data_IF_882605945063
#
_entry.id   IF_882605945063
#
_cell.length_a   1.000
_cell.length_b   1.000
_cell.length_c   1.000
_cell.angle_alpha   90.00
_cell.angle_beta   90.00
_cell.angle_gamma   90.00
#
_symmetry.space_group_name_H-M   'P 1'
#
loop_
_entity.id
_entity.type
_entity.pdbx_description
1 polymer ?
#
# COMPACT_ATOMS: atom_id res chain seq x y z
N UNK A 1 -16.44 25.52 12.24
CA UNK A 1 -15.32 25.43 11.89
C UNK A 1 -14.90 24.54 12.91
N UNK A 2 -15.40 24.13 13.48
CA UNK A 2 -15.30 23.01 14.41
C UNK A 2 -15.10 21.17 13.55
N UNK A 3 -16.05 21.03 12.67
CA UNK A 3 -16.17 20.15 11.74
C UNK A 3 -14.92 19.72 10.80
N UNK A 4 -14.39 20.92 10.47
CA UNK A 4 -13.56 20.64 9.05
C UNK A 4 -12.02 20.41 9.95
N UNK A 5 -12.20 21.21 11.38
CA UNK A 5 -11.61 20.27 12.47
C UNK A 5 -11.46 19.01 12.69
N UNK A 6 -11.69 18.37 13.07
CA UNK A 6 -12.39 17.00 13.64
C UNK A 6 -12.27 16.05 12.41
N UNK A 7 -12.55 16.49 11.29
CA UNK A 7 -12.48 15.81 9.60
C UNK A 7 -10.91 15.71 9.08
N UNK A 8 -10.29 16.97 9.54
CA UNK A 8 -8.51 17.06 9.36
C UNK A 8 -7.71 16.11 10.42
N UNK A 9 -8.24 16.18 11.69
CA UNK A 9 -7.89 15.47 12.50
C UNK A 9 -7.84 14.00 12.32
N UNK A 10 -9.09 13.07 12.07
CA UNK A 10 -9.36 11.86 11.79
C UNK A 10 -8.62 11.45 10.59
N UNK A 11 -8.86 12.38 9.88
CA UNK A 11 -7.74 11.60 8.20
C UNK A 11 -6.03 11.92 8.41
N UNK A 12 -5.55 12.68 9.68
CA UNK A 12 -4.43 12.48 9.72
C UNK A 12 -4.25 11.22 11.02
N UNK A 13 -5.12 10.73 11.66
CA UNK A 13 -4.90 9.64 12.76
C UNK A 13 -5.14 8.44 11.40
N UNK A 14 -5.98 8.24 10.42
CA UNK A 14 -6.04 7.51 9.57
C UNK A 14 -4.75 7.28 8.49
N UNK A 15 -4.30 8.45 8.24
CA UNK A 15 -2.64 8.55 7.08
C UNK A 15 -1.70 7.81 8.20
N UNK A 16 -1.55 8.30 9.24
CA UNK A 16 -0.49 7.64 10.30
C UNK A 16 -0.56 6.34 10.59
N UNK A 17 -2.11 5.94 10.76
CA UNK A 17 -2.45 4.45 10.85
C UNK A 17 -1.86 3.80 9.65
N UNK A 18 -2.67 4.33 8.50
CA UNK A 18 -1.63 3.52 7.23
C UNK A 18 -0.10 3.50 6.53
N UNK A 19 0.24 4.60 6.98
CA UNK A 19 1.85 4.23 7.10
C UNK A 19 2.31 3.80 8.31
N UNK A 20 1.50 3.33 9.10
CA UNK A 20 1.93 2.09 10.37
C UNK A 20 2.35 0.78 9.79
N UNK A 21 0.56 0.62 8.93
CA UNK A 21 0.64 -1.10 8.40
C UNK A 21 1.66 -0.98 7.13
N UNK A 22 1.88 -0.34 6.71
CA UNK A 22 3.30 0.24 5.42
C UNK A 22 4.56 -0.27 6.31
N UNK A 23 4.83 -0.13 7.67
CA UNK A 23 5.77 -0.45 8.49
C UNK A 23 5.87 -2.03 8.94
N UNK A 24 4.83 -2.52 8.66
CA UNK A 24 4.69 -4.36 9.28
C UNK A 24 4.50 -4.99 8.44
N UNK A 25 5.36 -4.89 7.13
CA UNK A 25 5.39 -5.44 5.88
C UNK A 25 6.85 -6.32 5.77
N UNK A 26 7.18 -5.98 7.02
CA UNK A 26 8.50 -7.27 7.34
C UNK A 26 8.36 -8.33 6.42
N UNK A 27 9.01 -9.34 5.72
CA UNK A 27 9.84 -10.59 6.03
C UNK A 27 9.56 -11.12 6.93
N UNK A 28 8.71 -11.85 7.91
CA UNK A 28 8.90 -12.77 9.12
C UNK A 28 9.56 -14.12 8.62
N UNK A 29 10.66 -14.00 8.04
CA UNK A 29 11.32 -15.70 8.02
C UNK A 29 11.08 -16.12 9.37
N UNK A 30 10.40 -17.06 9.99
CA UNK A 30 10.70 -17.73 10.75
C UNK A 30 11.78 -18.86 10.63
N UNK A 31 12.87 -18.95 11.68
CA UNK A 31 13.67 -19.67 12.21
C UNK A 31 14.49 -19.77 13.62
N UNK A 32 14.22 -20.30 14.93
CA UNK A 32 14.96 -20.41 15.91
C UNK A 32 16.26 -20.24 15.86
N UNK A 33 16.84 -19.67 16.32
CA UNK A 33 18.57 -20.50 16.90
C UNK A 33 19.16 -18.94 17.81
N UNK A 34 19.68 -19.27 19.28
CA UNK A 34 19.72 -18.74 20.49
C UNK A 34 21.35 -18.97 20.31
N UNK A 35 22.27 -17.70 19.95
CA UNK A 35 24.06 -17.40 20.22
C UNK A 35 23.46 -15.72 20.87
N UNK A 36 24.03 -15.64 21.49
CA UNK A 36 24.61 -14.05 22.42
C UNK A 36 25.49 -12.88 21.83
N UNK A 37 24.64 -11.60 22.75
CA UNK A 37 25.50 -10.77 22.44
C UNK A 37 26.33 -9.96 21.78
N UNK A 38 26.04 -9.27 20.84
CA UNK A 38 27.14 -7.79 20.52
C UNK A 38 26.02 -6.32 20.17
N UNK A 39 26.28 -5.66 20.80
CA UNK A 39 26.10 -4.10 20.39
C UNK A 39 26.01 -3.70 19.24
N UNK A 40 24.52 -3.58 19.24
CA UNK A 40 24.17 -2.99 17.34
C UNK A 40 23.35 -2.00 17.50
N UNK A 41 24.22 -0.06 17.83
CA UNK A 41 23.48 0.96 16.76
C UNK A 41 21.69 0.94 16.96
N UNK A 42 21.65 2.11 17.56
CA UNK A 42 20.65 2.67 16.85
C UNK A 42 20.01 2.17 15.77
N UNK A 43 18.83 1.48 15.75
CA UNK A 43 17.94 1.34 15.05
C UNK A 43 17.48 2.15 14.12
N UNK A 44 17.81 2.54 12.78
CA UNK A 44 17.31 3.19 11.23
C UNK A 44 16.51 2.71 11.57
N UNK A 45 15.11 2.84 10.84
CA UNK A 45 14.02 2.61 11.03
C UNK A 45 14.22 1.49 9.41
N UNK A 46 13.53 0.49 8.99
CA UNK A 46 14.09 0.28 7.52
C UNK A 46 12.91 1.42 6.82
N UNK A 47 14.06 2.06 5.87
CA UNK A 47 13.95 3.10 5.05
C UNK A 47 13.10 1.97 3.60
N UNK A 48 12.22 2.56 3.71
CA UNK A 48 10.75 1.88 2.63
C UNK A 48 11.07 2.29 1.43
N UNK A 49 11.62 1.67 0.43
CA UNK A 49 12.47 1.91 -0.82
C UNK A 49 11.30 2.18 -1.53
N UNK A 50 11.27 3.25 -2.45
CA UNK A 50 10.08 4.00 -3.56
C UNK A 50 10.32 2.40 -4.74
N UNK A 51 11.72 2.34 -5.07
CA UNK A 51 11.77 1.11 -5.86
C UNK A 51 11.55 -0.16 -5.42
N UNK A 52 11.30 -0.50 -4.43
CA UNK A 52 11.13 -1.90 -3.86
C UNK A 52 9.68 -1.82 -3.84
N UNK A 53 8.52 -1.04 -3.72
CA UNK A 53 7.28 -0.91 -3.83
C UNK A 53 7.13 -0.89 -5.30
N UNK A 54 7.89 -0.25 -6.19
CA UNK A 54 7.70 0.04 -7.91
C UNK A 54 7.46 -1.76 -7.93
N UNK A 55 8.57 -2.21 -7.36
CA UNK A 55 9.32 -3.21 -8.17
C UNK A 55 7.96 -4.36 -8.01
N UNK A 56 7.84 -4.36 -6.42
CA UNK A 56 6.56 -5.39 -6.34
C UNK A 56 5.67 -5.51 -6.97
N UNK A 57 5.17 -3.90 -7.13
CA UNK A 57 3.83 -3.89 -7.69
C UNK A 57 3.87 -4.14 -9.15
N UNK A 58 4.87 -4.00 -9.61
CA UNK A 58 4.61 -4.65 -11.48
C UNK A 58 4.67 -5.98 -11.44
N UNK A 59 5.75 -6.70 -10.83
CA UNK A 59 5.42 -7.93 -10.19
C UNK A 59 4.53 -8.89 -10.32
N UNK A 60 3.18 -7.60 -9.18
CA UNK A 60 2.04 -7.80 -8.95
C UNK A 60 0.82 -7.76 -10.24
N UNK A 61 1.08 -6.65 -10.82
CA UNK A 61 0.65 -6.83 -12.52
C UNK A 61 0.60 -8.36 -13.22
N UNK A 62 1.68 -8.76 -13.40
CA UNK A 62 2.14 -10.02 -14.09
C UNK A 62 1.18 -10.77 -13.69
N UNK A 63 1.34 -10.89 -12.20
CA UNK A 63 0.44 -12.16 -11.45
C UNK A 63 -0.91 -11.99 -11.67
N UNK A 64 -1.38 -10.72 -11.17
CA UNK A 64 -2.89 -10.76 -11.94
C UNK A 64 -3.16 -10.92 -13.29
N UNK A 65 -2.70 -10.61 -14.15
CA UNK A 65 -2.46 -10.88 -15.74
C UNK A 65 -2.67 -12.39 -16.06
N UNK A 66 -1.77 -13.28 -15.10
CA UNK A 66 -2.04 -14.83 -15.24
C UNK A 66 -3.69 -14.97 -14.92
N UNK A 67 -4.14 -14.19 -13.51
CA UNK A 67 -5.27 -14.92 -13.08
C UNK A 67 -6.70 -14.63 -14.26
N UNK A 68 -6.37 -13.15 -15.22
CA UNK A 68 -7.03 -12.81 -15.70
C UNK A 68 -7.95 -11.90 -15.83
N UNK A 69 -8.94 -11.94 -16.03
CA UNK A 69 -9.90 -10.65 -15.99
C UNK A 69 -10.89 -10.32 -15.03
N UNK A 70 -11.17 -11.05 -14.22
CA UNK A 70 -11.71 -11.32 -13.06
C UNK A 70 -10.86 -10.16 -12.05
N UNK A 71 -9.55 -9.52 -11.99
CA UNK A 71 -8.75 -8.47 -11.54
C UNK A 71 -8.47 -7.44 -12.09
N UNK A 72 -9.07 -7.31 -13.62
CA UNK A 72 -8.81 -6.46 -14.33
C UNK A 72 -8.92 -4.55 -13.95
N UNK A 73 -9.91 -4.67 -12.80
CA UNK A 73 -10.00 -3.17 -12.32
C UNK A 73 -8.85 -2.65 -11.34
N UNK A 74 -8.90 -4.01 -10.93
CA UNK A 74 -7.54 -3.84 -9.58
C UNK A 74 -5.96 -3.74 -10.17
N UNK A 75 -5.98 -4.36 -11.18
CA UNK A 75 -4.58 -4.33 -12.20
C UNK A 75 -4.67 -2.89 -12.80
N UNK A 76 -5.58 -2.16 -13.48
CA UNK A 76 -5.59 -1.21 -13.79
C UNK A 76 -4.91 -0.33 -12.45
N UNK A 77 -6.20 0.28 -11.53
CA UNK A 77 -5.68 0.86 -10.55
C UNK A 77 -4.40 0.71 -9.99
N UNK A 78 -3.60 -0.67 -9.75
CA UNK A 78 -2.32 -0.76 -9.61
C UNK A 78 -1.27 -0.05 -10.23
N UNK A 79 -1.74 -0.07 -11.56
CA UNK A 79 -1.18 0.53 -12.67
C UNK A 79 -0.86 2.21 -12.46
N UNK A 80 -1.98 2.67 -12.70
CA UNK A 80 -2.07 3.78 -12.32
C UNK A 80 -1.41 4.62 -11.35
N UNK A 81 -1.38 4.33 -10.07
CA UNK A 81 -0.55 4.23 -8.54
C UNK A 81 0.96 4.17 -9.05
N UNK A 82 1.01 3.03 -9.28
CA UNK A 82 2.56 2.73 -9.71
C UNK A 82 3.12 4.02 -10.94
N UNK A 83 2.40 4.04 -11.63
CA UNK A 83 2.89 5.43 -12.81
C UNK A 83 2.97 6.67 -12.38
N UNK A 84 2.42 7.12 -11.44
CA UNK A 84 2.34 8.56 -10.71
C UNK A 84 3.29 8.33 -9.54
N UNK A 85 3.72 7.08 -8.90
CA UNK A 85 4.68 7.32 -7.49
C UNK A 85 6.47 7.60 -8.61
N UNK A 86 6.27 6.14 -9.85
CA UNK A 86 7.30 5.78 -10.87
C UNK A 86 7.47 7.90 -11.59
N UNK A 87 6.40 8.35 -12.09
CA UNK A 87 6.61 9.87 -12.19
C UNK A 87 7.46 10.68 -11.77
N UNK A 88 6.75 10.61 -9.94
CA UNK A 88 7.47 11.50 -8.66
C UNK A 88 8.94 11.45 -8.40
N UNK A 89 9.07 10.17 -8.75
CA UNK A 89 10.85 9.01 -8.53
C UNK A 89 11.57 9.71 -9.91
N UNK A 90 11.19 9.79 -11.13
CA UNK A 90 12.19 9.84 -12.31
C UNK A 90 12.70 11.56 -12.17
N UNK A 91 11.44 12.61 -11.42
CA UNK A 91 11.71 14.21 -11.40
C UNK A 91 13.04 14.03 -10.40
N UNK A 92 13.16 13.54 -8.98
CA UNK A 92 14.02 13.72 -8.39
C UNK A 92 14.49 12.22 -7.50
N UNK A 93 15.10 11.43 -8.56
CA UNK A 93 15.48 9.80 -7.81
C UNK A 93 16.25 9.77 -6.66
N UNK A 94 17.17 10.60 -5.78
CA UNK A 94 17.50 11.18 -4.51
C UNK A 94 17.02 11.43 -3.67
N UNK A 95 15.63 12.36 -3.89
CA UNK A 95 15.31 13.15 -2.87
C UNK A 95 14.04 12.02 -2.89
N UNK A 96 13.35 11.00 -3.66
CA UNK A 96 12.00 10.39 -3.82
C UNK A 96 12.28 8.92 -3.83
N UNK A 97 13.60 8.91 -3.09
CA UNK A 97 14.64 7.53 -3.17
C UNK A 97 13.48 6.65 -1.57
N UNK A 98 12.86 7.67 -0.63
CA UNK A 98 12.16 6.77 0.09
C UNK A 98 11.11 7.52 0.40
N UNK A 99 9.65 6.46 0.62
CA UNK A 99 8.15 6.33 0.73
C UNK A 99 7.88 7.81 1.79
N UNK A 100 8.67 7.44 3.09
CA UNK A 100 8.34 7.90 3.92
C UNK A 100 8.41 9.67 3.72
N UNK A 101 9.87 10.36 2.81
CA UNK A 101 9.97 11.51 2.32
C UNK A 101 8.66 12.49 1.47
N UNK A 102 8.29 11.02 0.60
CA UNK A 102 7.38 11.42 -0.05
C UNK A 102 5.90 11.98 0.55
N UNK A 103 5.88 10.90 1.46
CA UNK A 103 4.26 11.44 2.11
C UNK A 103 4.98 12.77 3.45
N UNK A 104 5.91 12.43 3.65
CA UNK A 104 5.86 13.84 4.55
C UNK A 104 5.75 15.44 3.78
N UNK A 105 6.64 15.00 3.37
CA UNK A 105 6.83 15.95 2.25
C UNK A 105 4.62 16.69 1.73
N UNK A 106 4.40 16.22 1.30
CA UNK A 106 2.98 15.82 0.67
C UNK A 106 1.50 16.16 1.89
N UNK A 107 2.31 15.82 3.71
CA UNK A 107 1.65 15.93 4.96
C UNK A 107 2.18 17.14 4.69
N UNK A 108 3.23 18.17 4.40
CA UNK A 108 3.18 19.22 5.50
C UNK A 108 2.95 20.50 4.29
N UNK A 109 2.62 20.01 2.43
CA UNK A 109 2.11 20.87 1.75
C UNK A 109 0.47 20.61 2.23
N UNK A 110 -0.09 20.23 2.86
CA UNK A 110 -1.55 20.04 2.77
C UNK A 110 -1.87 19.36 1.50
N UNK A 111 -1.45 18.37 0.73
CA UNK A 111 -1.85 17.66 -0.52
C UNK A 111 -2.16 15.80 -0.48
N UNK A 112 -1.83 15.43 0.56
CA UNK A 112 -1.27 14.10 0.74
C UNK A 112 -2.79 13.93 0.73
N UNK A 113 -4.06 14.46 0.81
CA UNK A 113 -5.57 13.74 0.67
C UNK A 113 -6.02 14.25 -0.77
N UNK A 114 -5.33 14.97 -2.20
CA UNK A 114 -5.63 15.47 -2.88
C UNK A 114 -6.11 14.31 -3.90
N UNK A 115 -6.58 13.48 -4.86
CA UNK A 115 -6.93 12.80 -5.19
C UNK A 115 -6.01 12.09 -5.96
N UNK A 116 -5.12 12.91 -6.47
CA UNK A 116 -4.04 12.52 -7.82
C UNK A 116 -2.50 12.64 -6.54
N UNK A 117 -2.53 12.93 -5.56
CA UNK A 117 -1.52 12.72 -4.79
C UNK A 117 -0.76 11.27 -4.18
N UNK A 118 0.36 11.57 -4.39
CA UNK A 118 1.22 10.15 -4.31
C UNK A 118 0.94 9.49 -2.80
N UNK A 119 0.77 9.81 -1.85
CA UNK A 119 0.62 9.40 -0.57
C UNK A 119 -0.89 8.31 -0.78
N UNK A 120 -1.73 9.03 -1.60
CA UNK A 120 -2.57 7.89 -1.70
C UNK A 120 -2.35 6.91 -2.83
N UNK A 121 -1.45 6.95 -3.15
CA UNK A 121 -1.08 5.83 -4.62
C UNK A 121 -0.24 4.77 -3.36
N UNK A 122 0.87 5.02 -2.71
CA UNK A 122 1.67 4.12 -1.93
C UNK A 122 0.58 3.68 -1.20
N UNK A 123 -0.30 3.92 -0.39
CA UNK A 123 -1.73 3.60 0.18
C UNK A 123 -2.63 2.46 -0.75
N UNK A 124 -2.49 3.07 -1.47
CA UNK A 124 -3.46 1.72 -2.52
C UNK A 124 -2.42 0.52 -2.98
N UNK A 125 -1.19 0.65 -3.02
CA UNK A 125 -0.44 0.26 -3.78
C UNK A 125 -0.12 -1.05 -2.56
N UNK A 126 0.17 -0.43 -0.82
CA UNK A 126 0.14 -1.24 -0.05
C UNK A 126 -0.97 -1.75 0.24
N UNK A 127 -1.95 -1.87 -0.17
CA UNK A 127 -3.43 -3.00 -0.12
C UNK A 127 -3.54 -3.69 -0.95
N UNK A 128 -3.23 -3.27 -2.29
CA UNK A 128 -3.43 -3.84 -3.31
C UNK A 128 -2.88 -4.95 -3.12
N UNK A 129 -1.21 -4.83 -2.52
CA UNK A 129 -0.10 -5.86 -1.99
C UNK A 129 -0.77 -6.74 -0.99
N UNK A 130 -1.57 -6.25 -0.30
CA UNK A 130 -1.99 -7.26 1.27
C UNK A 130 -3.31 -8.15 0.23
N UNK A 131 -4.10 -7.58 -0.68
CA UNK A 131 -5.18 -8.20 -1.03
C UNK A 131 -4.44 -9.51 -1.85
N UNK A 132 -3.33 -9.32 -3.15
CA UNK A 132 -2.77 -10.23 -3.46
C UNK A 132 -2.20 -11.09 -2.64
N UNK A 133 -1.65 -10.77 -1.49
CA UNK A 133 -1.02 -11.72 -0.63
C UNK A 133 -2.10 -12.98 -0.14
N UNK A 134 -3.47 -12.02 -0.05
CA UNK A 134 -4.08 -13.12 0.96
C UNK A 134 -4.87 -13.87 -0.33
N UNK A 135 -5.25 -13.36 -1.65
CA UNK A 135 -5.41 -13.72 -2.66
C UNK A 135 -4.74 -15.33 -3.16
N UNK A 136 -3.76 -15.03 -2.92
CA UNK A 136 -2.58 -15.90 -3.65
C UNK A 136 -2.79 -17.18 -2.55
N UNK A 137 -2.45 -16.78 -1.30
CA UNK A 137 -2.32 -17.71 0.25
C UNK A 137 -3.47 -18.61 -0.23
N UNK A 138 -4.36 -17.91 -0.53
CA UNK A 138 -6.28 -18.85 -0.64
C UNK A 138 -6.19 -19.46 -1.66
N UNK A 139 -5.69 -19.43 -2.93
CA UNK A 139 -5.36 -19.96 -4.30
C UNK A 139 -4.86 -20.95 -4.23
N UNK A 140 -3.42 -21.42 -3.06
CA UNK A 140 -3.05 -22.45 -2.78
C UNK A 140 -3.02 -23.13 -1.90
N UNK A 141 -4.10 -22.99 -0.86
CA UNK A 141 -4.98 -23.43 0.27
C UNK A 141 -6.19 -24.36 -0.22
N UNK A 142 -6.86 -23.41 -0.75
CA UNK A 142 -8.31 -24.54 -1.55
C UNK A 142 -8.28 -24.33 -2.83
N UNK A 143 -7.85 -25.44 -3.24
CA UNK A 143 -7.84 -25.72 -5.00
C UNK A 143 -9.32 -25.95 -5.42
N UNK A 144 -10.38 -26.60 -4.72
CA UNK A 144 -11.22 -27.21 -4.82
C UNK A 144 -12.29 -25.54 -4.94
N UNK A 145 -12.27 -24.58 -4.40
CA UNK A 145 -13.02 -23.08 -4.54
C UNK A 145 -12.92 -22.42 -5.88
N UNK A 146 -14.22 -22.01 -6.04
CA UNK A 146 -13.92 -21.09 -7.21
C UNK A 146 -13.39 -19.98 -6.90
N UNK A 147 -12.46 -19.21 -8.50
CA UNK A 147 -11.66 -18.23 -8.34
C UNK A 147 -12.74 -16.80 -7.83
N UNK A 148 -13.93 -16.83 -8.12
CA UNK A 148 -15.01 -16.02 -7.62
C UNK A 148 -14.79 -15.82 -6.27
N UNK A 149 -15.32 -17.00 -5.31
CA UNK A 149 -15.63 -17.41 -4.19
C UNK A 149 -13.84 -16.92 -3.20
N UNK A 150 -12.82 -17.41 -3.93
CA UNK A 150 -11.69 -16.93 -2.96
C UNK A 150 -11.37 -15.25 -3.51
N UNK A 151 -11.71 -14.51 -4.64
CA UNK A 151 -11.39 -13.14 -4.79
C UNK A 151 -12.45 -12.15 -3.94
N UNK A 152 -13.85 -12.53 -3.59
CA UNK A 152 -15.05 -11.87 -2.87
C UNK A 152 -14.29 -12.03 -1.42
N UNK A 153 -13.68 -12.98 -0.63
CA UNK A 153 -13.08 -13.47 0.40
C UNK A 153 -12.28 -12.76 0.58
N UNK A 154 -11.01 -12.27 -0.54
CA UNK A 154 -9.77 -11.63 -0.38
C UNK A 154 -10.51 -10.33 -0.05
N UNK A 155 -11.26 -9.45 -1.11
CA UNK A 155 -12.11 -8.34 -1.04
C UNK A 155 -12.52 -8.05 0.23
N UNK A 156 -13.34 -8.76 0.62
CA UNK A 156 -13.69 -8.64 2.04
C UNK A 156 -13.27 -8.32 2.97
N UNK A 157 -11.67 -9.28 3.21
CA UNK A 157 -10.82 -9.30 4.25
C UNK A 157 -10.25 -7.99 3.91
N UNK A 158 -10.01 -7.19 2.71
CA UNK A 158 -9.11 -6.49 2.72
C UNK A 158 -9.04 -5.22 2.20
N UNK A 159 -9.71 -5.20 1.32
CA UNK A 159 -9.77 -3.64 0.28
C UNK A 159 -11.40 -3.54 0.41
N UNK A 160 -12.49 -4.28 0.91
CA UNK A 160 -13.66 -3.75 1.28
C UNK A 160 -13.91 -2.22 2.20
N UNK A 161 -13.01 -2.45 3.46
CA UNK A 161 -13.23 -1.24 4.82
C UNK A 161 -12.37 -0.32 3.98
N UNK A 162 -12.04 0.36 3.44
CA UNK A 162 -11.28 1.22 2.86
C UNK A 162 -11.56 1.66 1.67
N UNK A 163 -12.44 1.22 0.94
CA UNK A 163 -13.71 1.61 -0.25
C UNK A 163 -14.26 2.96 0.35
N UNK A 164 -15.18 2.71 1.44
CA UNK A 164 -15.99 4.11 2.33
C UNK A 164 -14.94 5.24 2.23
N UNK A 165 -13.79 5.27 2.78
CA UNK A 165 -13.69 6.52 3.30
C UNK A 165 -12.20 6.70 1.88
N UNK A 166 -11.43 5.97 1.78
CA UNK A 166 -10.77 6.33 0.45
C UNK A 166 -11.44 7.02 -0.90
N UNK A 167 -12.60 6.42 -1.20
CA UNK A 167 -13.73 6.96 -2.49
C UNK A 167 -14.34 8.11 -1.94
N UNK A 168 -14.22 8.01 -0.66
CA UNK A 168 -15.50 9.57 0.08
C UNK A 168 -14.69 10.77 -0.17
N UNK A 169 -13.10 11.20 -0.34
CA UNK A 169 -12.56 11.76 -1.24
C UNK A 169 -12.29 12.26 -2.93
N UNK A 170 -13.17 11.23 -3.16
CA UNK A 170 -13.88 11.75 -4.98
C UNK A 170 -15.32 12.26 -5.13
N UNK A 171 -16.08 12.18 -3.96
CA UNK A 171 -17.58 12.96 -4.13
C UNK A 171 -17.22 14.75 -3.71
N UNK A 172 -16.12 15.17 -3.79
CA UNK A 172 -15.43 16.65 -3.42
C UNK A 172 -15.47 17.23 -4.57
N UNK A 173 -15.52 17.11 -6.05
CA UNK A 173 -14.88 17.83 -6.62
C UNK A 173 -16.48 18.75 -7.48
#
# INVERSE_FOLDING_TARGET
MERKRKEMEKGKYELRLAMEELRMCSPGDGEEEQVQVQQVKVQEQPKSSTMDILSVCKQLIHVLDEIGPTLLVLRQDIQENVQRLQDLHERDSSKYASLTVIVTEEMEQGTAKKTKSCTRAIIWLSRSINFSKYLLERLLKTPESSLEEIVEEAYASTLKPWHGWISSAAYKS
#
